data_IF_350103773127
#
_entry.id   IF_350103773127
#
_cell.length_a   1.000
_cell.length_b   1.000
_cell.length_c   1.000
_cell.angle_alpha   90.00
_cell.angle_beta   90.00
_cell.angle_gamma   90.00
#
_symmetry.space_group_name_H-M   'P 1'
#
loop_
_entity.id
_entity.type
_entity.pdbx_description
1 polymer ?
#
# COMPACT_ATOMS: atom_id res chain seq x y z
N UNK A 1 -12.36 10.73 -27.55
CA UNK A 1 -11.73 9.08 -27.28
C UNK A 1 -10.20 9.55 -27.18
N UNK A 2 -9.77 9.31 -26.12
CA UNK A 2 -8.20 8.98 -25.66
C UNK A 2 -7.78 7.82 -26.32
N UNK A 3 -6.56 7.73 -27.18
CA UNK A 3 -5.96 6.60 -27.34
C UNK A 3 -4.46 6.28 -26.59
N UNK A 4 -4.20 5.92 -25.73
CA UNK A 4 -2.99 5.90 -25.45
C UNK A 4 -2.07 4.70 -25.82
N UNK A 5 -1.37 4.28 -25.90
CA UNK A 5 0.19 3.60 -26.59
C UNK A 5 1.22 3.75 -25.55
N UNK A 6 1.12 1.95 -24.69
CA UNK A 6 2.41 1.82 -24.00
C UNK A 6 3.59 1.47 -24.92
N UNK A 7 4.58 1.31 -24.01
CA UNK A 7 6.16 0.65 -25.08
C UNK A 7 5.83 -0.15 -25.34
N UNK A 8 5.43 -0.90 -24.89
CA UNK A 8 5.06 -2.81 -25.64
C UNK A 8 4.02 -2.90 -26.64
N UNK A 9 3.52 -1.69 -27.38
CA UNK A 9 2.65 -1.79 -28.18
C UNK A 9 1.13 -1.83 -28.65
N UNK A 10 0.60 -1.89 -26.68
CA UNK A 10 -0.71 -2.29 -26.39
C UNK A 10 -1.21 -0.58 -26.62
N UNK A 11 -1.99 -0.89 -26.81
CA UNK A 11 -3.35 0.29 -27.45
C UNK A 11 -4.26 0.33 -26.27
N UNK A 12 -4.73 1.39 -25.49
CA UNK A 12 -5.89 1.36 -24.34
C UNK A 12 -6.63 2.87 -25.06
N UNK A 13 -7.87 2.79 -25.01
CA UNK A 13 -8.49 3.44 -25.43
C UNK A 13 -9.71 4.21 -24.64
N UNK A 14 -9.63 5.20 -24.30
CA UNK A 14 -10.42 5.51 -23.06
C UNK A 14 -11.65 6.58 -23.61
N UNK A 15 -12.80 6.33 -23.52
CA UNK A 15 -14.02 6.96 -23.89
C UNK A 15 -14.17 8.51 -23.14
N UNK A 16 -14.04 9.47 -23.49
CA UNK A 16 -14.08 10.77 -23.03
C UNK A 16 -15.63 11.36 -23.05
N UNK A 17 -16.54 11.36 -21.91
CA UNK A 17 -17.81 11.97 -22.21
C UNK A 17 -17.97 13.39 -22.83
N UNK A 18 -19.45 13.67 -23.32
CA UNK A 18 -18.92 15.34 -24.18
C UNK A 18 -19.00 16.15 -22.88
N UNK A 19 -18.29 17.21 -23.43
CA UNK A 19 -18.17 18.89 -22.22
C UNK A 19 -17.07 18.57 -21.00
N UNK A 20 -16.53 17.28 -21.25
CA UNK A 20 -15.48 17.34 -20.43
C UNK A 20 -13.96 17.72 -20.89
N UNK A 21 -13.29 18.45 -19.93
CA UNK A 21 -11.87 19.36 -21.24
C UNK A 21 -11.07 18.30 -20.57
N UNK A 22 -10.40 18.35 -21.88
CA UNK A 22 -9.20 17.73 -21.55
C UNK A 22 -7.67 18.56 -20.96
N UNK A 23 -7.05 17.34 -19.60
CA UNK A 23 -5.84 17.95 -19.27
C UNK A 23 -4.89 17.38 -20.01
N UNK A 24 -4.59 16.93 -21.31
CA UNK A 24 -3.78 16.15 -21.91
C UNK A 24 -2.99 16.63 -23.61
N UNK A 25 -2.59 16.65 -23.83
CA UNK A 25 -2.49 17.03 -25.35
C UNK A 25 -2.20 15.67 -26.50
N UNK A 26 -2.50 15.52 -27.74
CA UNK A 26 -2.14 14.57 -28.59
C UNK A 26 -0.24 14.52 -28.22
N UNK A 27 0.49 13.69 -27.83
CA UNK A 27 2.38 12.76 -28.48
C UNK A 27 2.17 13.01 -26.86
N UNK A 28 1.89 14.23 -25.80
CA UNK A 28 2.13 13.98 -24.39
C UNK A 28 2.50 12.22 -23.97
N UNK A 29 3.44 12.18 -22.92
CA UNK A 29 3.99 11.20 -22.08
C UNK A 29 3.00 11.25 -21.11
N UNK A 30 2.38 10.30 -20.42
CA UNK A 30 1.60 10.23 -19.11
C UNK A 30 1.84 8.78 -18.91
N UNK A 31 1.43 8.92 -17.42
CA UNK A 31 2.41 8.18 -16.29
C UNK A 31 0.84 7.39 -16.14
N UNK A 32 0.64 6.15 -15.12
CA UNK A 32 -0.47 5.64 -14.31
C UNK A 32 -0.98 6.79 -13.36
N UNK A 33 -2.09 6.93 -13.27
CA UNK A 33 -2.22 7.85 -12.41
C UNK A 33 -2.78 9.17 -12.88
N UNK A 34 -2.44 9.59 -13.54
CA UNK A 34 -2.45 10.59 -14.54
C UNK A 34 -3.70 11.07 -14.79
N UNK A 35 -4.37 12.54 -14.41
CA UNK A 35 -5.81 12.54 -14.98
C UNK A 35 -5.76 13.12 -16.32
N UNK A 36 -6.63 11.96 -16.92
CA UNK A 36 -6.74 13.11 -18.44
C UNK A 36 -7.65 13.82 -18.73
N UNK A 37 -8.61 13.52 -17.83
CA UNK A 37 -9.76 14.64 -18.32
C UNK A 37 -9.74 15.34 -16.42
N UNK A 38 -10.75 16.81 -17.09
CA UNK A 38 -10.62 17.68 -15.75
C UNK A 38 -12.03 16.94 -14.94
N UNK A 39 -11.91 16.56 -13.54
CA UNK A 39 -12.80 16.05 -12.87
C UNK A 39 -12.58 15.63 -11.55
N UNK A 40 -13.38 15.49 -10.94
CA UNK A 40 -13.12 14.73 -9.43
C UNK A 40 -12.81 13.42 -9.54
N UNK A 41 -11.64 12.92 -8.68
CA UNK A 41 -10.99 11.47 -8.82
C UNK A 41 -11.86 10.66 -7.89
N UNK A 42 -11.82 9.43 -8.10
CA UNK A 42 -12.28 8.40 -7.83
C UNK A 42 -10.78 8.28 -6.06
N UNK A 43 -11.08 8.48 -5.20
CA UNK A 43 -10.22 8.31 -3.99
C UNK A 43 -9.59 6.78 -4.10
N UNK A 44 -10.18 5.69 -4.09
CA UNK A 44 -9.91 4.45 -4.17
C UNK A 44 -9.14 3.81 -5.43
N UNK A 45 -9.29 4.50 -6.07
CA UNK A 45 -8.61 4.35 -7.49
C UNK A 45 -6.77 5.28 -7.77
N UNK A 46 -6.96 6.28 -6.87
CA UNK A 46 -5.62 6.89 -6.57
C UNK A 46 -4.64 6.05 -5.53
N UNK A 47 -5.56 5.31 -4.41
CA UNK A 47 -5.10 4.37 -3.38
C UNK A 47 -4.19 3.57 -4.14
N UNK A 48 -5.41 2.76 -5.38
CA UNK A 48 -4.62 1.61 -6.09
C UNK A 48 -3.33 1.86 -6.84
N UNK A 49 -3.31 3.03 -7.90
CA UNK A 49 -2.91 3.14 -8.75
C UNK A 49 -1.29 4.00 -8.10
N UNK A 50 -1.58 4.69 -7.49
CA UNK A 50 -0.78 6.27 -7.01
C UNK A 50 -0.19 5.75 -5.73
N UNK A 51 -0.83 4.96 -4.63
CA UNK A 51 -0.48 4.45 -3.11
C UNK A 51 -1.30 5.49 -2.19
N UNK A 52 -1.14 5.26 -1.02
CA UNK A 52 -1.46 6.07 0.12
C UNK A 52 -1.08 7.48 0.15
N UNK A 53 -0.19 7.80 -0.24
CA UNK A 53 0.45 9.10 0.35
C UNK A 53 0.01 10.06 -0.66
N UNK A 54 -0.64 9.72 -2.09
CA UNK A 54 -1.53 10.27 -2.78
C UNK A 54 -3.02 10.42 -2.84
N UNK A 55 -3.08 9.85 -2.16
CA UNK A 55 -4.64 9.56 -1.20
C UNK A 55 -4.85 10.72 -0.56
N UNK A 56 -4.00 11.00 0.42
CA UNK A 56 -3.69 11.65 2.06
C UNK A 56 -3.84 13.13 1.38
N UNK A 57 -2.88 13.56 0.40
CA UNK A 57 -2.60 14.50 -0.25
C UNK A 57 -4.44 15.01 -1.22
N UNK A 58 -4.48 14.05 -1.81
CA UNK A 58 -5.22 14.37 -2.48
C UNK A 58 -6.84 14.86 -1.54
N UNK A 59 -6.94 13.82 -0.49
CA UNK A 59 -8.00 14.32 0.96
C UNK A 59 -7.70 15.81 0.88
N UNK A 60 -6.78 15.88 1.80
CA UNK A 60 -6.55 17.81 2.00
C UNK A 60 -6.96 18.22 1.40
N UNK A 61 -6.74 18.16 -0.11
CA UNK A 61 -6.65 19.78 -1.47
C UNK A 61 -8.48 19.67 -0.94
N UNK A 62 -8.71 18.95 -1.41
CA UNK A 62 -9.95 18.61 -1.64
C UNK A 62 -11.25 19.27 -0.61
N UNK A 63 -10.26 18.49 0.80
CA UNK A 63 -11.43 19.11 2.08
C UNK A 63 -10.96 20.27 1.84
N UNK A 64 -9.81 20.86 1.55
CA UNK A 64 -9.39 22.57 2.29
C UNK A 64 -10.38 23.38 1.17
N UNK A 65 -10.51 22.73 -0.35
CA UNK A 65 -10.98 23.29 -1.37
C UNK A 65 -12.55 23.79 -0.78
N UNK A 66 -12.97 23.06 -0.45
CA UNK A 66 -14.56 22.80 0.14
C UNK A 66 -14.70 24.04 1.08
N UNK A 67 -13.99 23.90 2.32
CA UNK A 67 -13.75 25.21 3.04
C UNK A 67 -13.25 26.16 2.62
N UNK A 68 -12.13 26.57 2.06
CA UNK A 68 -11.59 27.78 1.68
C UNK A 68 -13.37 28.38 0.50
N UNK A 69 -13.81 27.35 -0.17
CA UNK A 69 -15.08 28.23 -0.76
C UNK A 69 -16.12 29.03 0.08
N UNK A 70 -16.26 28.01 1.17
CA UNK A 70 -16.99 28.72 2.09
C UNK A 70 -16.31 29.70 3.09
N UNK A 71 -15.09 30.35 2.45
CA UNK A 71 -14.58 31.31 3.44
C UNK A 71 -14.38 30.81 5.07
N UNK A 72 -14.39 29.34 5.04
CA UNK A 72 -13.63 28.95 6.26
C UNK A 72 -12.26 28.81 6.26
N UNK A 73 -11.23 28.84 7.37
CA UNK A 73 -9.87 28.80 7.46
C UNK A 73 -9.53 27.58 8.75
N UNK A 74 -9.59 26.35 8.01
CA UNK A 74 -9.26 24.98 8.96
C UNK A 74 -7.45 24.77 8.53
N UNK A 75 -6.59 24.29 9.92
CA UNK A 75 -5.45 24.01 9.72
C UNK A 75 -5.75 22.68 9.02
N UNK A 76 -4.58 22.16 8.17
CA UNK A 76 -4.48 21.09 7.85
C UNK A 76 -4.36 20.15 8.59
N UNK A 77 -3.44 19.97 10.11
CA UNK A 77 -3.17 18.85 10.85
C UNK A 77 -4.53 18.49 11.58
N UNK A 78 -6.15 19.01 11.64
CA UNK A 78 -7.08 18.27 12.05
C UNK A 78 -7.64 17.41 10.96
N UNK A 79 -7.52 18.02 9.28
CA UNK A 79 -7.77 17.28 8.31
C UNK A 79 -7.01 15.46 8.22
N UNK A 80 -5.61 16.00 8.02
CA UNK A 80 -4.40 14.83 8.19
C UNK A 80 -4.49 13.75 9.23
N UNK A 81 -5.17 13.81 10.53
CA UNK A 81 -5.93 13.28 11.54
C UNK A 81 -6.60 12.18 11.13
N UNK A 82 -7.55 13.03 10.60
CA UNK A 82 -9.17 11.71 10.19
C UNK A 82 -8.28 11.58 9.18
N UNK A 83 -7.79 11.87 7.92
CA UNK A 83 -7.02 10.93 7.00
C UNK A 83 -6.71 9.88 7.20
N UNK A 84 -5.74 9.93 8.48
CA UNK A 84 -4.73 8.52 8.94
C UNK A 84 -5.43 8.11 9.45
N UNK A 85 -6.35 8.23 10.57
CA UNK A 85 -7.73 7.03 11.22
C UNK A 85 -8.13 6.56 10.17
N UNK A 86 -8.56 6.79 8.87
CA UNK A 86 -9.29 6.38 7.62
C UNK A 86 -8.39 5.12 7.06
N UNK A 87 -6.73 5.63 6.60
CA UNK A 87 -6.20 5.26 6.44
C UNK A 87 -5.40 3.90 7.30
N UNK A 88 -5.82 3.73 8.62
CA UNK A 88 -5.22 3.13 9.62
C UNK A 88 -5.46 1.42 9.38
N UNK A 89 -6.74 0.86 8.67
CA UNK A 89 -6.69 -0.37 8.79
C UNK A 89 -6.59 -0.91 7.43
N UNK A 90 -6.15 -2.12 7.29
CA UNK A 90 -5.36 -2.84 6.16
C UNK A 90 -6.42 -4.12 6.31
N UNK A 91 -6.73 -4.83 4.66
CA UNK A 91 -7.03 -6.07 4.64
C UNK A 91 -5.67 -6.70 4.34
N UNK A 92 -5.42 -8.19 4.84
CA UNK A 92 -4.37 -9.02 4.64
C UNK A 92 -4.83 -9.56 3.16
N UNK A 93 -4.27 -9.57 2.00
CA UNK A 93 -4.59 -10.35 0.76
C UNK A 93 -4.11 -12.05 0.99
N UNK A 94 -2.70 -11.56 1.01
CA UNK A 94 -1.75 -12.73 1.02
C UNK A 94 -0.98 -12.80 2.47
N UNK A 95 -1.12 -13.41 3.38
CA UNK A 95 -0.46 -13.57 4.68
C UNK A 95 0.63 -14.37 4.60
N UNK A 96 1.24 -14.74 3.56
CA UNK A 96 2.59 -15.17 3.61
C UNK A 96 2.82 -16.79 5.02
N UNK A 97 4.41 -16.15 5.35
CA UNK A 97 4.69 -16.55 6.44
C UNK A 97 4.43 -16.43 7.71
N UNK A 98 3.45 -15.13 7.84
CA UNK A 98 3.06 -14.66 9.01
C UNK A 98 1.94 -15.04 10.55
N UNK A 99 1.28 -16.38 9.31
CA UNK A 99 0.07 -17.21 10.27
C UNK A 99 -1.23 -15.86 10.28
N UNK A 100 -1.37 -14.60 9.87
CA UNK A 100 -2.18 -14.13 9.61
C UNK A 100 -3.23 -15.03 8.77
N UNK A 101 -4.91 -14.77 9.23
CA UNK A 101 -5.97 -15.17 8.10
C UNK A 101 -6.20 -14.41 7.00
N UNK A 102 -5.83 -15.15 6.04
CA UNK A 102 -6.23 -14.35 4.43
C UNK A 102 -7.53 -13.41 4.51
N UNK A 103 -7.86 -12.09 4.52
CA UNK A 103 -9.40 -11.30 4.25
C UNK A 103 -9.52 -10.73 5.60
N UNK A 104 -8.50 -11.14 6.82
CA UNK A 104 -8.60 -10.18 8.00
C UNK A 104 -8.40 -8.66 7.67
N UNK A 105 -9.31 -8.03 8.50
CA UNK A 105 -8.90 -6.21 8.67
C UNK A 105 -8.09 -6.02 10.20
N UNK A 106 -6.82 -5.50 9.75
CA UNK A 106 -5.68 -5.73 10.99
C UNK A 106 -4.82 -3.84 10.86
N UNK A 107 -4.94 -3.69 12.22
CA UNK A 107 -4.49 -2.18 12.06
C UNK A 107 -3.05 -2.36 11.06
N UNK A 108 -2.41 -1.01 10.66
CA UNK A 108 -0.99 -0.91 9.48
C UNK A 108 -0.12 -1.09 9.91
N UNK A 109 -0.16 -0.73 12.07
CA UNK A 109 1.13 -1.29 12.71
C UNK A 109 1.36 -2.18 13.21
N UNK A 110 0.68 -2.43 13.64
CA UNK A 110 0.34 -4.28 14.08
C UNK A 110 0.96 -4.89 12.93
N UNK A 111 0.45 -5.07 11.90
CA UNK A 111 1.02 -5.63 10.57
C UNK A 111 2.35 -5.43 10.50
N UNK A 112 2.80 -4.20 10.25
CA UNK A 112 3.77 -4.20 10.27
C UNK A 112 5.12 -4.64 11.07
N UNK A 113 4.38 -4.91 12.69
CA UNK A 113 5.07 -5.37 14.03
C UNK A 113 5.39 -6.76 13.35
N UNK A 114 4.32 -7.92 12.83
CA UNK A 114 4.34 -8.85 12.42
C UNK A 114 5.83 -9.16 11.03
N UNK A 115 5.40 -8.29 10.04
CA UNK A 115 6.69 -8.03 9.51
C UNK A 115 8.10 -8.23 9.85
N UNK A 116 8.22 -6.96 10.65
CA UNK A 116 9.60 -6.87 11.31
C UNK A 116 9.72 -8.13 12.24
N UNK A 117 9.09 -8.44 12.91
CA UNK A 117 8.94 -9.79 13.84
C UNK A 117 9.72 -11.03 12.37
N UNK A 118 8.88 -11.23 11.92
CA UNK A 118 9.31 -12.48 10.78
C UNK A 118 10.55 -11.90 10.02
N UNK A 119 11.09 -10.54 9.51
CA UNK A 119 12.88 -10.53 8.97
C UNK A 119 13.77 -10.67 10.36
N UNK A 120 13.29 -11.14 11.40
CA UNK A 120 14.55 -11.49 12.66
C UNK A 120 14.32 -13.22 12.81
N UNK A 121 13.38 -13.93 11.54
CA UNK A 121 13.38 -15.45 11.81
C UNK A 121 13.90 -15.76 10.72
N UNK A 122 14.01 -16.86 10.32
CA UNK A 122 14.58 -18.15 9.34
C UNK A 122 13.95 -19.13 9.70
N UNK A 123 13.53 -19.66 8.51
CA UNK A 123 13.19 -21.40 8.20
C UNK A 123 13.99 -22.15 8.97
N UNK A 124 13.57 -23.61 9.16
CA UNK A 124 14.33 -24.34 9.06
C UNK A 124 14.51 -25.50 8.78
N UNK A 125 15.46 -25.76 7.68
CA UNK A 125 15.37 -26.53 6.78
C UNK A 125 15.66 -27.96 7.26
N UNK A 126 16.80 -28.22 7.55
CA UNK A 126 17.12 -29.42 8.48
C UNK A 126 16.92 -29.42 10.15
N UNK A 127 16.05 -29.81 10.69
CA UNK A 127 16.26 -29.62 12.16
C UNK A 127 17.44 -30.40 13.10
N UNK A 128 18.24 -31.44 12.01
CA UNK A 128 19.69 -31.91 12.72
C UNK A 128 18.67 -32.93 14.11
N UNK A 129 19.47 -32.39 15.09
CA UNK A 129 19.29 -33.26 16.53
C UNK A 129 18.30 -32.25 17.54
N UNK A 130 17.77 -31.17 16.88
CA UNK A 130 17.11 -30.09 16.92
C UNK A 130 15.45 -30.47 17.63
N UNK A 131 14.83 -30.11 18.47
CA UNK A 131 13.78 -30.49 18.78
C UNK A 131 12.53 -29.48 17.61
N UNK A 132 13.73 -28.79 16.52
CA UNK A 132 12.45 -27.97 15.50
C UNK A 132 11.94 -28.81 14.57
N UNK A 133 11.05 -29.09 13.67
CA UNK A 133 10.33 -29.11 12.60
C UNK A 133 11.29 -28.60 11.29
N UNK A 134 11.20 -29.27 10.22
CA UNK A 134 11.53 -28.95 8.88
C UNK A 134 10.52 -28.20 8.64
N UNK A 135 10.74 -26.69 8.41
CA UNK A 135 9.70 -25.77 7.95
C UNK A 135 9.43 -24.90 8.73
N UNK A 136 9.53 -24.96 10.36
CA UNK A 136 9.27 -23.69 11.25
C UNK A 136 10.12 -22.55 11.33
N UNK A 137 9.39 -21.89 11.42
CA UNK A 137 10.01 -20.28 11.60
C UNK A 137 10.43 -19.42 13.03
N UNK A 138 11.47 -19.43 13.31
CA UNK A 138 12.14 -19.36 15.00
C UNK A 138 12.87 -18.28 14.34
N UNK A 139 12.97 -17.77 15.42
CA UNK A 139 14.17 -16.20 15.23
C UNK A 139 15.54 -17.04 15.23
N UNK A 140 15.82 -15.99 14.89
CA UNK A 140 17.44 -16.62 14.25
C UNK A 140 18.05 -16.36 15.98
N UNK A 141 17.97 -15.63 16.70
CA UNK A 141 18.81 -15.55 17.90
C UNK A 141 18.20 -17.04 18.92
N UNK A 142 17.31 -17.44 18.60
CA UNK A 142 17.06 -19.36 19.10
C UNK A 142 17.83 -20.12 18.35
N UNK A 143 18.00 -20.03 17.15
CA UNK A 143 19.26 -21.04 16.35
C UNK A 143 20.32 -21.19 16.84
N UNK A 144 20.62 -19.60 17.02
CA UNK A 144 21.58 -19.22 17.91
C UNK A 144 22.53 -20.08 19.21
N UNK A 145 21.69 -20.03 19.71
CA UNK A 145 21.44 -20.46 20.96
C UNK A 145 21.56 -22.01 21.26
N UNK A 146 20.85 -22.69 20.52
CA UNK A 146 20.04 -24.03 20.13
C UNK A 146 21.74 -24.78 19.71
N UNK A 147 22.09 -24.07 18.30
CA UNK A 147 23.60 -24.40 17.78
C UNK A 147 24.65 -24.36 19.04
N UNK A 148 24.34 -23.49 19.87
CA UNK A 148 25.78 -22.70 20.82
C UNK A 148 25.55 -24.55 22.13
N UNK A 149 24.56 -24.53 22.00
CA UNK A 149 24.50 -25.77 23.06
C UNK A 149 24.84 -27.18 22.30
N UNK A 150 24.24 -27.48 21.29
CA UNK A 150 24.80 -28.27 20.25
C UNK A 150 26.18 -28.55 20.55
N UNK A 151 26.55 -27.72 19.94
CA UNK A 151 28.50 -27.62 20.02
C UNK A 151 29.24 -28.07 21.25
N UNK A 152 28.35 -27.99 22.83
CA UNK A 152 28.92 -28.07 23.54
C UNK A 152 29.31 -29.88 24.10
N UNK A 153 28.22 -30.59 23.36
CA UNK A 153 28.08 -32.09 23.61
C UNK A 153 29.12 -32.66 22.67
#
# INVERSE_FOLDING_TARGET
IIIIRGADGTEVEHIVPHGKQLLVHAKDLVKAGDALVRGPLVPHDILRVSGSEAVQQYLLHEIQNVYRSQRVVIDDKHIEIVIAQMLRKVRVEDPGDTGVLPGLVTDKFEFFKINQRLMKCVRVVDPGASEFQAGDIVPVSTIEEVNAEMNKE
#
